data_IF_785996607166
#
_entry.id   IF_785996607166
#
_cell.length_a   1.000
_cell.length_b   1.000
_cell.length_c   1.000
_cell.angle_alpha   90.00
_cell.angle_beta   90.00
_cell.angle_gamma   90.00
#
_symmetry.space_group_name_H-M   'P 1'
#
loop_
_entity.id
_entity.type
_entity.pdbx_description
1 polymer ?
#
# COMPACT_ATOMS: atom_id res chain seq x y z
N UNK A 1 29.00 3.63 -26.54
CA UNK A 1 29.08 2.38 -25.66
C UNK A 1 29.90 2.52 -24.06
N UNK A 2 28.58 3.18 -23.29
CA UNK A 2 27.49 2.20 -23.07
C UNK A 2 26.79 3.02 -22.37
N UNK A 3 25.73 3.47 -22.71
CA UNK A 3 24.62 4.28 -21.94
C UNK A 3 24.28 3.29 -20.74
N UNK A 4 24.07 3.74 -19.74
CA UNK A 4 23.48 3.20 -18.51
C UNK A 4 22.69 4.78 -17.83
N UNK A 5 21.59 4.71 -18.52
CA UNK A 5 20.54 5.88 -18.25
C UNK A 5 20.37 5.08 -16.21
N UNK A 6 20.88 5.75 -15.83
CA UNK A 6 20.17 6.32 -13.99
C UNK A 6 19.47 7.37 -14.58
N UNK A 7 18.08 7.05 -15.14
CA UNK A 7 16.65 6.99 -14.75
C UNK A 7 16.37 7.08 -13.30
N UNK A 8 16.51 8.20 -12.39
CA UNK A 8 16.40 9.22 -11.37
C UNK A 8 15.02 8.98 -11.59
N UNK A 9 14.42 7.57 -11.64
CA UNK A 9 12.46 8.18 -11.33
C UNK A 9 12.60 8.79 -10.03
N UNK A 10 11.94 9.94 -10.74
CA UNK A 10 11.12 10.57 -9.44
C UNK A 10 10.39 9.85 -9.28
N UNK A 11 10.93 9.53 -7.40
CA UNK A 11 10.55 8.61 -6.56
C UNK A 11 9.20 9.88 -6.01
N UNK A 12 8.02 9.28 -6.61
CA UNK A 12 7.01 10.69 -5.77
C UNK A 12 6.82 10.08 -4.71
N UNK A 13 6.45 10.61 -3.29
CA UNK A 13 6.69 9.92 -2.24
C UNK A 13 5.61 9.51 -1.93
N UNK A 14 6.33 7.71 -2.19
CA UNK A 14 5.52 7.04 -2.75
C UNK A 14 4.57 6.22 -1.80
N UNK A 15 3.64 6.98 -0.42
CA UNK A 15 3.30 6.52 0.54
C UNK A 15 1.40 6.92 0.37
N UNK A 16 0.93 6.29 0.21
CA UNK A 16 -0.98 6.46 0.35
C UNK A 16 -1.16 6.64 1.86
N UNK A 17 -1.96 8.15 1.79
CA UNK A 17 -2.66 7.75 3.55
C UNK A 17 -3.81 6.95 3.85
N UNK A 18 -4.27 6.07 2.40
CA UNK A 18 -5.12 5.07 2.58
C UNK A 18 -5.00 3.65 2.54
N UNK A 19 -5.50 3.17 3.49
CA UNK A 19 -4.73 1.68 3.86
C UNK A 19 -5.41 0.41 2.12
N UNK A 20 -6.28 0.73 2.11
CA UNK A 20 -7.00 0.29 0.66
C UNK A 20 -6.21 0.38 -0.90
N UNK A 21 -5.87 2.03 -0.71
CA UNK A 21 -4.89 2.33 -2.06
C UNK A 21 -3.54 1.49 -1.37
N UNK A 22 -2.78 1.88 -0.29
CA UNK A 22 -1.77 0.72 0.07
C UNK A 22 -1.34 -0.76 -0.73
N UNK A 23 -2.84 -1.12 -0.06
CA UNK A 23 -2.88 -2.83 -0.46
C UNK A 23 -3.07 -2.60 -2.44
N UNK A 24 -3.95 -2.35 -3.00
CA UNK A 24 -4.12 -2.34 -4.24
C UNK A 24 -2.91 -1.90 -4.73
N UNK A 25 -1.90 -0.51 -4.30
CA UNK A 25 -0.90 -0.66 -5.10
C UNK A 25 -0.10 -1.76 -5.09
N UNK A 26 0.31 -2.30 -4.10
CA UNK A 26 1.17 -3.55 -3.39
C UNK A 26 0.88 -4.53 -4.33
N UNK A 27 -0.15 -4.65 -4.80
CA UNK A 27 -0.87 -6.12 -5.41
C UNK A 27 -0.80 -5.85 -6.94
N UNK A 28 -1.12 -4.83 -6.81
CA UNK A 28 -1.14 -4.18 -8.51
C UNK A 28 0.17 -4.21 -9.44
N UNK A 29 1.31 -3.46 -8.98
CA UNK A 29 2.49 -3.13 -9.45
C UNK A 29 3.58 -4.38 -9.58
N UNK A 30 3.02 -5.31 -9.40
CA UNK A 30 4.11 -6.53 -10.21
C UNK A 30 4.16 -7.24 -11.41
N UNK A 31 3.85 -6.05 -12.37
CA UNK A 31 3.90 -6.03 -13.62
C UNK A 31 3.51 -4.98 -14.70
N UNK A 32 2.72 -3.92 -14.31
CA UNK A 32 2.20 -2.26 -14.68
C UNK A 32 2.41 -1.63 -15.01
N UNK A 33 2.87 -0.31 -15.76
CA UNK A 33 3.28 1.04 -15.71
C UNK A 33 2.27 1.64 -14.72
N UNK A 34 3.18 1.61 -13.98
CA UNK A 34 2.55 2.21 -12.49
C UNK A 34 1.73 3.48 -13.27
N UNK A 35 1.96 4.37 -13.69
CA UNK A 35 1.42 5.94 -14.04
C UNK A 35 0.46 5.69 -15.25
N UNK A 36 0.13 4.82 -15.93
CA UNK A 36 -0.37 4.75 -16.48
C UNK A 36 -1.83 3.69 -16.25
N UNK A 37 -1.28 2.71 -15.31
CA UNK A 37 -2.47 1.46 -15.00
C UNK A 37 -2.56 1.71 -13.85
N UNK A 38 -1.41 1.57 -12.47
CA UNK A 38 -1.80 1.30 -10.97
C UNK A 38 -2.79 2.88 -10.64
N UNK A 39 -1.63 3.68 -10.75
CA UNK A 39 -2.43 5.26 -10.34
C UNK A 39 -4.13 5.73 -10.67
N UNK A 40 -4.27 5.87 -12.24
CA UNK A 40 -5.43 5.87 -11.97
C UNK A 40 -6.60 5.22 -11.73
N UNK A 41 -5.94 3.42 -11.34
CA UNK A 41 -6.95 2.59 -10.64
C UNK A 41 -6.61 2.68 -8.91
N UNK A 42 -5.27 3.46 -8.54
CA UNK A 42 -5.56 3.73 -7.10
C UNK A 42 -6.59 4.82 -6.87
N UNK A 43 -6.56 5.92 -7.43
CA UNK A 43 -6.87 6.94 -7.43
C UNK A 43 -8.66 6.67 -7.79
N UNK A 44 -9.14 6.51 -8.45
CA UNK A 44 -9.72 6.18 -8.68
C UNK A 44 -11.32 4.86 -7.40
N UNK A 45 -10.27 3.54 -6.87
CA UNK A 45 -10.61 3.38 -5.76
C UNK A 45 -10.80 4.33 -4.65
N UNK A 46 -9.51 5.19 -4.23
CA UNK A 46 -9.92 6.65 -3.59
C UNK A 46 -10.98 7.13 -3.47
N UNK A 47 -11.31 7.64 -5.14
CA UNK A 47 -12.41 8.55 -4.96
C UNK A 47 -13.96 7.97 -4.99
N UNK A 48 -14.29 6.60 -5.61
CA UNK A 48 -15.37 5.51 -5.18
C UNK A 48 -15.24 5.74 -3.72
N UNK A 49 -14.72 5.37 -2.66
CA UNK A 49 -14.39 4.24 -1.95
C UNK A 49 -13.41 4.63 0.01
N UNK A 50 -13.85 6.13 -0.37
CA UNK A 50 -13.20 6.94 0.84
C UNK A 50 -13.36 6.12 2.29
N UNK A 51 -14.52 5.63 2.34
CA UNK A 51 -14.29 4.82 4.03
C UNK A 51 -13.28 3.93 3.46
N UNK A 52 -13.00 3.10 2.35
CA UNK A 52 -11.40 1.82 1.87
C UNK A 52 -10.49 2.38 3.08
N UNK A 53 -10.28 3.81 3.52
CA UNK A 53 -9.34 4.80 4.32
C UNK A 53 -9.13 3.97 5.57
N UNK A 54 -9.84 2.80 6.21
CA UNK A 54 -9.98 2.15 6.87
C UNK A 54 -9.85 0.67 6.75
N UNK A 55 -9.25 -0.34 7.33
CA UNK A 55 -8.86 -1.57 6.62
C UNK A 55 -10.47 -2.28 7.10
N UNK A 56 -11.48 -1.73 7.84
CA UNK A 56 -12.59 -2.51 8.33
C UNK A 56 -13.62 -1.80 6.89
N UNK A 57 -13.47 -0.25 6.89
CA UNK A 57 -13.99 -0.04 5.80
C UNK A 57 -13.50 -0.79 4.25
N UNK A 58 -12.14 -1.08 3.83
CA UNK A 58 -11.99 -1.96 2.92
C UNK A 58 -12.60 -3.01 2.87
N UNK A 59 -12.41 -4.06 3.92
CA UNK A 59 -13.33 -4.78 4.23
C UNK A 59 -14.50 -5.64 3.39
N UNK A 60 -15.13 -4.23 4.45
CA UNK A 60 -16.91 -4.24 3.95
C UNK A 60 -17.22 -4.40 2.34
N UNK A 61 -16.06 -3.59 1.77
CA UNK A 61 -16.37 -3.14 0.53
C UNK A 61 -15.90 -4.24 -0.35
N UNK A 62 -14.67 -5.26 -0.06
CA UNK A 62 -14.06 -6.12 -0.44
C UNK A 62 -15.09 -7.51 -0.09
N UNK A 63 -16.23 -7.85 0.73
CA UNK A 63 -17.69 -8.85 1.07
C UNK A 63 -18.37 -8.26 -0.27
N UNK A 64 -18.58 -7.27 -0.17
CA UNK A 64 -19.63 -6.66 -1.75
C UNK A 64 -19.52 -6.82 -2.66
N UNK A 65 -18.45 -7.72 -3.14
CA UNK A 65 -17.43 -8.04 -4.46
C UNK A 65 -17.21 -6.74 -5.45
N UNK A 66 -17.40 -5.72 -5.09
CA UNK A 66 -17.80 -4.20 -5.61
C UNK A 66 -16.06 -3.83 -6.28
N UNK A 67 -14.79 -4.85 -5.55
CA UNK A 67 -13.87 -4.26 -5.89
C UNK A 67 -13.04 -4.67 -7.18
N UNK A 68 -14.26 -5.36 -7.35
CA UNK A 68 -13.65 -5.69 -9.37
C UNK A 68 -14.40 -5.18 -10.33
N UNK A 69 -15.68 -4.22 -9.58
CA UNK A 69 -15.82 -3.15 -10.22
C UNK A 69 -15.19 -1.89 -10.52
N UNK A 70 -14.86 -1.76 -9.57
CA UNK A 70 -13.94 -0.31 -9.22
C UNK A 70 -12.74 -0.84 -9.97
N UNK A 71 -12.20 -1.77 -9.61
CA UNK A 71 -10.58 -2.14 -9.96
C UNK A 71 -10.48 -3.05 -10.86
N UNK A 72 -10.12 -2.96 -12.29
CA UNK A 72 -10.05 -4.40 -13.20
C UNK A 72 -8.80 -5.12 -12.47
N UNK A 73 -8.57 -6.20 -11.87
CA UNK A 73 -7.32 -7.23 -11.60
C UNK A 73 -7.36 -8.22 -12.68
N UNK A 74 -6.38 -8.17 -13.43
CA UNK A 74 -5.96 -8.80 -14.06
C UNK A 74 -6.05 -10.34 -13.75
N UNK A 75 -6.00 -11.01 -12.41
CA UNK A 75 -6.23 -12.12 -11.68
C UNK A 75 -7.19 -12.47 -10.92
N UNK A 76 -7.60 -13.40 -10.95
CA UNK A 76 -8.84 -13.78 -9.26
C UNK A 76 -7.57 -13.84 -7.92
N UNK A 77 -6.39 -14.20 -8.45
CA UNK A 77 -5.22 -14.48 -7.31
C UNK A 77 -4.50 -13.19 -6.82
N UNK A 78 -4.91 -12.18 -7.56
CA UNK A 78 -4.51 -10.79 -6.87
C UNK A 78 -5.50 -10.61 -6.62
N UNK A 79 -6.83 -10.60 -6.70
CA UNK A 79 -8.16 -10.29 -5.22
C UNK A 79 -8.00 -11.14 -4.25
N UNK A 80 -7.63 -12.46 -4.49
CA UNK A 80 -7.47 -13.31 -2.64
C UNK A 80 -6.29 -12.42 -2.70
N UNK A 81 -5.15 -11.93 -2.97
CA UNK A 81 -3.86 -11.56 -2.26
C UNK A 81 -4.20 -10.19 -1.48
N UNK A 82 -5.24 -9.20 -1.78
CA UNK A 82 -5.63 -7.98 -0.87
C UNK A 82 -6.53 -8.50 -0.15
N UNK A 83 -7.81 -9.79 -0.28
CA UNK A 83 -8.60 -10.04 1.09
C UNK A 83 -7.50 -10.59 2.06
N UNK A 84 -6.66 -11.28 1.99
CA UNK A 84 -5.71 -12.22 2.95
C UNK A 84 -4.86 -11.17 3.50
N UNK A 85 -4.22 -10.04 2.56
CA UNK A 85 -3.62 -8.88 3.03
C UNK A 85 -4.44 -7.89 4.35
N UNK A 86 -5.64 -8.09 3.57
CA UNK A 86 -6.58 -7.21 4.37
C UNK A 86 -7.19 -7.77 6.07
N UNK A 87 -7.34 -9.38 5.81
CA UNK A 87 -7.67 -9.73 6.84
C UNK A 87 -6.46 -10.15 7.79
N UNK A 88 -5.16 -10.23 7.43
CA UNK A 88 -4.08 -9.59 8.27
C UNK A 88 -4.28 -8.59 8.81
N UNK A 89 -4.29 -7.12 8.30
CA UNK A 89 -4.25 -5.85 8.83
C UNK A 89 -5.48 -6.46 10.07
N UNK A 90 -6.73 -6.24 9.67
CA UNK A 90 -7.99 -6.63 11.01
C UNK A 90 -7.37 -7.16 11.95
N UNK A 91 -6.70 -8.56 12.13
CA UNK A 91 -6.44 -9.20 12.82
C UNK A 91 -5.41 -8.74 13.60
N UNK A 92 -4.66 -7.83 13.09
CA UNK A 92 -3.26 -6.86 13.94
C UNK A 92 -4.16 -5.30 14.45
N UNK A 93 -5.00 -5.15 14.50
CA UNK A 93 -5.54 -4.27 14.62
C UNK A 93 -5.54 -2.88 13.80
N UNK A 94 -4.84 -3.35 12.72
CA UNK A 94 -4.32 -2.24 11.86
C UNK A 94 -5.72 -1.58 11.16
N UNK A 95 -6.02 -0.65 11.22
CA UNK A 95 -7.02 0.02 10.41
C UNK A 95 -6.75 1.28 9.77
N UNK A 96 -5.86 1.92 9.95
CA UNK A 96 -4.86 3.39 9.21
C UNK A 96 -3.80 3.16 8.97
N UNK A 97 -3.38 3.88 7.72
CA UNK A 97 -1.65 3.91 7.69
C UNK A 97 -1.19 4.19 8.61
N UNK A 98 -1.65 5.16 9.47
CA UNK A 98 -0.62 5.44 10.60
C UNK A 98 -0.73 4.28 12.06
N UNK A 99 -1.77 3.35 11.70
CA UNK A 99 -1.54 2.01 12.52
C UNK A 99 -0.64 1.52 11.96
N UNK A 100 -1.04 1.36 10.87
CA UNK A 100 0.11 0.41 10.02
C UNK A 100 1.62 0.52 10.51
N UNK A 101 2.16 1.89 10.09
CA UNK A 101 3.35 2.57 10.32
C UNK A 101 3.53 2.44 11.95
N UNK A 102 2.98 2.58 13.12
CA UNK A 102 2.95 2.67 14.48
C UNK A 102 3.40 1.02 14.33
N UNK A 103 2.40 -0.46 14.10
CA UNK A 103 2.83 -1.44 14.01
C UNK A 103 4.50 -2.09 13.25
N UNK A 104 4.58 -1.14 12.04
CA UNK A 104 5.84 -1.67 11.59
C UNK A 104 7.00 -1.01 12.47
N UNK A 105 6.85 0.47 13.15
CA UNK A 105 7.85 0.63 13.75
C UNK A 105 8.46 0.04 15.09
N UNK A 106 7.51 -0.77 15.85
CA UNK A 106 7.31 -1.44 16.71
C UNK A 106 8.06 -3.07 16.18
N UNK A 107 8.94 -3.70 17.07
CA UNK A 107 10.02 -4.93 17.19
C UNK A 107 8.74 -5.97 16.75
N UNK A 108 7.76 -6.00 18.04
CA UNK A 108 6.94 -7.09 18.23
C UNK A 108 6.05 -6.98 16.99
N UNK A 109 5.48 -5.88 17.06
CA UNK A 109 4.08 -5.93 16.35
C UNK A 109 4.44 -6.38 14.37
N UNK A 110 5.86 -5.60 14.57
CA UNK A 110 6.47 -5.33 13.11
C UNK A 110 6.89 -6.75 12.54
N UNK A 111 7.32 -7.51 13.49
CA UNK A 111 7.88 -8.88 13.52
C UNK A 111 6.39 -10.26 13.15
N UNK A 112 5.56 -9.44 14.05
CA UNK A 112 4.05 -10.47 14.01
C UNK A 112 3.70 -10.03 12.16
N UNK A 113 3.43 -9.19 11.88
CA UNK A 113 2.77 -8.41 10.78
C UNK A 113 3.36 -9.12 9.44
N UNK A 114 4.96 -8.91 9.80
CA UNK A 114 5.16 -9.95 8.53
C UNK A 114 5.35 -11.49 8.26
N UNK A 115 5.37 -12.05 9.74
CA UNK A 115 5.24 -13.15 9.81
C UNK A 115 3.54 -13.95 9.52
N UNK A 116 3.33 -13.19 9.92
CA UNK A 116 1.21 -13.23 9.71
C UNK A 116 0.91 -13.17 7.75
N UNK A 117 1.98 -11.70 7.14
CA UNK A 117 1.87 -11.27 6.05
C UNK A 117 3.08 -12.95 5.32
N UNK A 118 3.69 -13.26 5.70
CA UNK A 118 4.74 -13.85 5.35
C UNK A 118 3.89 -15.39 5.17
N UNK A 119 2.52 -15.78 5.97
CA UNK A 119 2.13 -16.75 5.75
C UNK A 119 0.54 -17.19 5.41
N UNK A 120 0.65 -16.09 4.04
CA UNK A 120 -0.10 -15.53 3.52
C UNK A 120 0.32 -16.21 2.03
N UNK A 121 -1.01 -16.88 1.36
CA UNK A 121 -0.83 -17.55 0.33
C UNK A 121 -0.74 -16.84 -1.07
N UNK A 122 0.22 -16.90 -1.86
CA UNK A 122 0.18 -15.61 -2.76
C UNK A 122 1.17 -14.32 -2.65
N UNK A 123 1.29 -14.34 -1.43
CA UNK A 123 2.43 -12.99 -0.56
C UNK A 123 3.80 -13.37 -1.03
N UNK A 124 4.48 -12.41 -1.48
CA UNK A 124 6.14 -12.84 -2.34
C UNK A 124 6.50 -11.93 -0.43
N UNK A 125 7.68 -12.38 -0.45
CA UNK A 125 8.45 -11.79 0.51
C UNK A 125 8.88 -9.99 -0.10
N UNK A 126 8.98 -9.77 -1.53
CA UNK A 126 8.98 -8.48 -2.08
C UNK A 126 7.65 -7.99 -1.70
N UNK A 127 6.04 -8.36 -1.78
CA UNK A 127 5.31 -7.89 -1.44
C UNK A 127 5.13 -7.03 0.05
N UNK A 128 6.02 -7.83 0.83
CA UNK A 128 6.19 -7.40 2.27
C UNK A 128 6.81 -6.28 2.16
N UNK A 129 7.88 -6.16 1.57
CA UNK A 129 9.17 -5.25 1.52
C UNK A 129 8.42 -4.07 0.51
N UNK A 130 7.61 -4.21 -0.33
CA UNK A 130 6.95 -3.31 -0.78
C UNK A 130 6.09 -2.42 0.04
N UNK A 131 5.32 -3.42 0.59
CA UNK A 131 4.37 -2.28 1.58
C UNK A 131 4.78 -1.81 3.18
N UNK A 132 5.76 -2.31 3.64
CA UNK A 132 6.75 -1.61 4.49
C UNK A 132 7.24 -0.33 3.83
N UNK A 133 8.07 -0.13 2.51
CA UNK A 133 8.28 1.13 2.14
C UNK A 133 6.79 1.99 1.71
N UNK A 134 5.95 1.43 1.06
CA UNK A 134 4.56 2.48 1.07
C UNK A 134 4.05 2.81 2.29
N UNK A 135 4.21 2.13 3.57
CA UNK A 135 4.15 2.30 4.67
C UNK A 135 4.49 3.62 5.49
N UNK A 136 5.42 4.16 4.82
CA UNK A 136 6.66 4.98 5.65
C UNK A 136 7.70 4.84 6.36
N UNK A 137 7.45 3.39 6.24
CA UNK A 137 8.84 3.10 7.19
C UNK A 137 9.99 2.62 5.81
N UNK A 138 10.33 3.60 4.95
CA UNK A 138 11.74 3.93 4.71
C UNK A 138 13.12 3.75 5.60
N UNK A 139 13.27 2.62 5.32
CA UNK A 139 14.61 2.41 5.67
C UNK A 139 15.80 3.63 5.43
N UNK A 140 15.78 4.39 6.10
CA UNK A 140 16.54 5.87 5.96
C UNK A 140 15.73 6.18 5.02
N UNK A 141 15.91 7.19 4.85
CA UNK A 141 16.11 8.63 4.10
C UNK A 141 14.77 8.98 3.38
N UNK A 142 13.83 9.66 4.32
CA UNK A 142 13.07 11.19 3.44
C UNK A 142 12.20 11.48 4.78
N UNK A 143 12.96 11.80 5.64
CA UNK A 143 12.52 12.88 6.52
C UNK A 143 13.10 14.18 6.83
N UNK A 144 12.58 15.01 5.76
CA UNK A 144 13.20 16.23 5.50
C UNK A 144 12.21 16.75 4.21
N UNK A 145 11.31 17.21 4.74
CA UNK A 145 9.73 17.89 4.00
C UNK A 145 8.86 18.37 4.00
N UNK A 146 8.54 18.31 5.75
CA UNK A 146 6.83 19.14 6.13
C UNK A 146 7.70 19.88 7.78
N UNK A 147 8.48 20.91 7.42
CA UNK A 147 8.36 22.09 7.91
C UNK A 147 7.87 23.63 7.01
N UNK A 148 6.38 23.42 6.69
CA UNK A 148 6.04 24.63 7.88
C UNK A 148 6.95 25.89 7.36
N UNK A 149 6.38 26.29 6.18
CA UNK A 149 5.06 27.20 6.13
C UNK A 149 5.41 28.46 6.16
N UNK A 150 5.56 29.86 6.09
CA UNK A 150 5.84 31.28 6.08
C UNK A 150 6.29 31.18 6.76
N UNK A 151 6.16 33.25 7.12
CA UNK A 151 6.62 34.32 6.63
C UNK A 151 7.00 35.61 6.62
N UNK A 152 7.57 36.46 5.80
CA UNK A 152 8.19 37.68 6.29
C UNK A 152 7.83 38.43 7.19
N UNK A 153 8.41 39.85 7.61
CA UNK A 153 8.88 40.53 6.82
C UNK A 153 10.10 40.67 7.82
#
# INVERSE_FOLDING_TARGET
MDSHGTDASTEPSRGWDHIGAIIVDATLQRRQNYNETVKPRVEALVAEWPDAATTSGFRQHLDTGKLSEVVDWPSPGRLAQVEDITRVFERLGVETVVDLRGALGDQAKGSALREALALVRHVSPKTLDYIGTLSGISTGADLDRAAGTEDSP
#
